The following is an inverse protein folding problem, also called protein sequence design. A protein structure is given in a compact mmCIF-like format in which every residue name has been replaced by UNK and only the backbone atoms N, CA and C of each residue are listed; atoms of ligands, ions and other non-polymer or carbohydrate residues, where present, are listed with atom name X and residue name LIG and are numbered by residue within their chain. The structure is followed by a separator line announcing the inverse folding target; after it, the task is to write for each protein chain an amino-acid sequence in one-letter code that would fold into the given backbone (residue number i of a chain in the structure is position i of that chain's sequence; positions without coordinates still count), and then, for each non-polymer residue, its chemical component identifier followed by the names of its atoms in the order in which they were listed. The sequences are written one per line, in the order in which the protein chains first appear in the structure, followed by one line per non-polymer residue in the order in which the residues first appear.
data_IF_745925687130
#
_entry.id   IF_745925687130
#
_cell.length_a   1.000
_cell.length_b   1.000
_cell.length_c   1.000
_cell.angle_alpha   90.00
_cell.angle_beta   90.00
_cell.angle_gamma   90.00
#
_symmetry.space_group_name_H-M   'P 1'
#
loop_
_entity.id
_entity.type
_entity.pdbx_description
1 polymer ?
#
# COMPACT_ATOMS: atom_id res chain seq x y z
N UNK A 1 12.86 2.58 46.34
CA UNK A 1 13.84 3.35 44.90
C UNK A 1 13.30 1.88 44.04
N UNK A 2 11.64 2.03 43.58
CA UNK A 2 11.40 0.73 42.46
C UNK A 2 11.59 0.93 41.07
N UNK A 3 12.51 0.17 40.91
CA UNK A 3 13.42 -0.12 39.22
C UNK A 3 12.32 -0.48 38.75
N UNK A 4 11.70 0.65 37.84
CA UNK A 4 10.75 0.41 36.56
C UNK A 4 11.45 -0.60 35.76
N UNK A 5 11.27 -1.81 35.49
CA UNK A 5 11.31 -2.43 34.40
C UNK A 5 10.38 -2.14 33.40
N UNK A 6 11.37 -2.33 32.56
CA UNK A 6 10.50 -2.14 31.01
C UNK A 6 10.41 -3.52 30.75
N UNK A 7 8.96 -4.02 30.71
CA UNK A 7 8.77 -5.06 30.06
C UNK A 7 8.61 -4.84 28.17
N UNK A 8 10.00 -5.52 28.12
CA UNK A 8 9.65 -5.83 26.60
C UNK A 8 9.14 -6.78 26.51
N UNK A 9 8.48 -6.29 25.96
CA UNK A 9 7.00 -7.29 25.09
C UNK A 9 8.12 -7.98 23.89
N UNK A 10 7.74 -9.67 24.26
CA UNK A 10 8.89 -10.11 23.41
C UNK A 10 7.29 -10.64 22.27
N UNK A 11 8.59 -10.47 21.10
CA UNK A 11 7.60 -11.12 19.78
C UNK A 11 7.40 -12.07 20.16
N UNK A 12 6.08 -12.62 19.28
CA UNK A 12 5.45 -14.01 19.15
C UNK A 12 6.67 -14.33 18.31
N UNK A 13 7.16 -15.80 18.44
CA UNK A 13 8.13 -16.53 17.24
C UNK A 13 7.61 -16.75 15.82
N UNK A 14 6.50 -16.94 15.77
CA UNK A 14 5.70 -16.64 14.50
C UNK A 14 6.28 -14.82 14.18
N UNK A 15 6.04 -13.98 14.69
CA UNK A 15 6.29 -12.20 13.86
C UNK A 15 7.60 -12.49 13.58
N UNK A 16 8.58 -13.05 14.56
CA UNK A 16 9.87 -13.17 14.70
C UNK A 16 10.73 -14.19 13.11
N UNK A 17 9.84 -15.21 13.05
CA UNK A 17 9.82 -15.98 12.03
C UNK A 17 9.48 -14.95 10.46
N UNK A 18 7.92 -14.69 10.76
CA UNK A 18 7.78 -13.74 9.38
C UNK A 18 8.60 -12.42 9.11
N UNK A 19 9.19 -11.90 9.95
CA UNK A 19 9.85 -10.79 10.09
C UNK A 19 11.20 -11.39 8.92
N UNK A 20 11.75 -12.12 10.15
CA UNK A 20 13.30 -13.09 9.02
C UNK A 20 13.05 -13.94 7.60
N UNK A 21 12.02 -14.39 7.36
CA UNK A 21 11.50 -14.72 6.25
C UNK A 21 11.64 -13.26 5.21
N UNK A 22 10.66 -12.60 5.65
CA UNK A 22 10.80 -11.05 4.65
C UNK A 22 12.15 -10.56 4.16
N UNK A 23 13.00 -10.69 5.82
CA UNK A 23 14.12 -10.37 5.66
C UNK A 23 15.40 -10.42 5.01
N UNK A 24 15.07 -11.88 5.02
CA UNK A 24 15.73 -12.80 3.76
C UNK A 24 15.20 -12.56 2.35
N UNK A 25 14.17 -13.05 1.72
CA UNK A 25 13.82 -12.06 0.84
C UNK A 25 13.94 -10.69 0.01
N UNK A 26 13.84 -10.04 1.12
CA UNK A 26 14.88 -8.69 0.67
C UNK A 26 15.70 -8.62 0.39
N UNK A 27 16.78 -9.57 1.07
CA UNK A 27 17.96 -9.14 1.26
C UNK A 27 18.18 -10.27 -0.18
N UNK A 28 17.67 -11.29 -0.66
CA UNK A 28 17.73 -11.92 -1.96
C UNK A 28 17.57 -11.26 -3.09
N UNK A 29 16.69 -10.07 -2.64
CA UNK A 29 16.52 -9.30 -4.00
C UNK A 29 17.22 -8.51 -4.21
N UNK A 30 17.60 -7.90 -3.37
CA UNK A 30 18.47 -6.61 -2.89
C UNK A 30 19.95 -6.60 -3.26
N UNK A 31 19.63 -5.86 -4.73
CA UNK A 31 21.44 -4.98 -5.37
C UNK A 31 20.73 -3.44 -4.95
N UNK A 32 21.96 -3.28 -4.92
CA UNK A 32 22.03 -1.72 -4.18
C UNK A 32 21.31 -0.92 -4.54
N UNK A 33 20.64 -0.63 -5.79
CA UNK A 33 19.58 0.16 -5.79
C UNK A 33 18.35 0.19 -4.88
N UNK A 34 17.64 -1.56 -4.83
CA UNK A 34 16.78 -1.44 -3.63
C UNK A 34 16.64 -1.26 -2.12
N UNK A 35 18.08 -1.51 -1.89
CA UNK A 35 18.74 -1.28 -1.11
C UNK A 35 18.26 0.37 -0.11
N UNK A 36 18.93 1.61 -1.29
CA UNK A 36 18.49 3.03 -0.92
C UNK A 36 16.97 3.17 -1.22
N UNK A 37 15.89 2.51 -1.95
CA UNK A 37 14.40 2.63 -1.29
C UNK A 37 13.92 2.18 0.14
N UNK A 38 14.82 1.31 0.17
CA UNK A 38 14.66 0.73 1.98
C UNK A 38 14.59 1.84 2.45
N UNK A 39 15.81 2.26 2.48
CA UNK A 39 16.59 2.98 3.63
C UNK A 39 15.90 4.47 3.20
N UNK A 40 15.77 4.79 2.05
CA UNK A 40 15.02 6.00 1.44
C UNK A 40 13.49 6.14 3.38
N UNK A 41 12.87 5.21 2.71
CA UNK A 41 11.93 4.55 2.86
C UNK A 41 11.85 4.53 4.62
N UNK A 42 12.47 4.12 5.15
CA UNK A 42 12.88 4.10 6.80
C UNK A 42 13.29 5.00 7.30
N UNK A 43 14.29 6.14 6.30
CA UNK A 43 14.61 7.22 6.63
C UNK A 43 13.93 8.54 7.18
N UNK A 44 12.75 8.22 6.11
CA UNK A 44 11.44 9.37 6.02
C UNK A 44 10.85 9.25 7.15
N UNK A 45 10.06 7.97 7.73
CA UNK A 45 9.57 7.59 8.77
C UNK A 45 9.90 6.97 10.22
N UNK A 46 10.34 7.65 10.48
CA UNK A 46 10.94 7.62 11.80
C UNK A 46 10.22 7.99 13.18
N UNK A 47 9.40 8.76 13.09
CA UNK A 47 8.77 9.55 14.25
C UNK A 47 7.55 10.31 13.70
N UNK A 48 6.40 10.38 14.54
CA UNK A 48 5.10 10.78 14.09
C UNK A 48 4.88 11.96 14.79
N UNK A 49 3.97 12.97 14.77
CA UNK A 49 3.96 14.03 15.06
C UNK A 49 2.46 13.47 15.91
N UNK A 50 1.88 12.76 16.31
CA UNK A 50 0.34 12.56 16.89
C UNK A 50 -0.33 11.27 16.95
N UNK A 51 -0.75 10.64 17.80
CA UNK A 51 -1.93 9.52 17.52
C UNK A 51 -3.00 10.07 17.21
N UNK A 52 -3.34 9.29 16.36
CA UNK A 52 -5.26 9.29 15.53
C UNK A 52 -6.21 7.91 16.09
N UNK A 53 -7.29 8.32 15.83
CA UNK A 53 -8.09 7.52 15.54
C UNK A 53 -8.51 6.62 14.13
N UNK A 54 -8.57 5.61 14.34
CA UNK A 54 -9.62 5.06 12.86
C UNK A 54 -10.14 6.27 11.89
N UNK A 55 -11.11 6.98 12.92
CA UNK A 55 -12.08 7.60 12.19
C UNK A 55 -11.19 9.28 11.79
N UNK A 56 -10.38 9.73 12.35
CA UNK A 56 -9.47 10.34 11.81
C UNK A 56 -8.65 10.20 10.75
N UNK A 57 -8.54 8.72 10.34
CA UNK A 57 -7.76 8.38 9.19
C UNK A 57 -9.11 8.29 7.96
N UNK A 58 -10.12 7.37 8.23
CA UNK A 58 -10.83 7.56 7.56
C UNK A 58 -11.07 8.94 6.82
N UNK A 59 -11.26 9.88 7.55
CA UNK A 59 -12.14 11.48 7.14
C UNK A 59 -10.83 11.76 6.40
N UNK A 60 -9.46 11.76 6.90
CA UNK A 60 -8.13 12.15 5.54
C UNK A 60 -8.46 11.43 4.31
N UNK A 61 -8.93 9.95 4.07
CA UNK A 61 -8.95 9.51 3.12
C UNK A 61 -10.47 10.04 2.08
N UNK A 62 -11.22 10.47 2.95
CA UNK A 62 -12.61 10.61 2.22
C UNK A 62 -12.09 11.70 1.54
N UNK A 63 -11.04 12.98 1.90
CA UNK A 63 -10.72 14.04 1.93
C UNK A 63 -10.01 14.12 0.66
N UNK A 64 -9.34 12.68 0.71
CA UNK A 64 -8.29 12.67 -0.44
C UNK A 64 -8.63 12.65 -2.06
N UNK A 65 -7.68 12.82 -2.83
CA UNK A 65 -8.23 12.96 -4.50
C UNK A 65 -7.57 11.26 -5.10
N UNK A 66 -6.21 11.52 -4.12
CA UNK A 66 -5.20 9.92 -4.55
C UNK A 66 -5.07 9.63 -3.63
N UNK A 67 -5.25 8.20 -2.68
CA UNK A 67 -4.55 7.26 -1.40
C UNK A 67 -3.75 6.07 -1.57
N UNK A 68 -2.63 6.66 -1.29
CA UNK A 68 -1.05 5.58 -1.45
C UNK A 68 -1.49 4.77 -0.37
N UNK A 69 -1.90 3.25 -0.19
CA UNK A 69 -1.44 2.66 0.90
C UNK A 69 -0.34 1.93 0.55
N UNK A 70 0.32 1.69 1.20
CA UNK A 70 1.38 0.63 1.46
C UNK A 70 1.66 -0.54 1.34
N UNK A 71 1.96 -1.70 0.27
CA UNK A 71 1.87 -3.06 0.52
C UNK A 71 3.02 -3.67 1.30
N UNK A 72 2.95 -4.37 1.88
CA UNK A 72 4.28 -5.08 2.49
C UNK A 72 3.70 -6.58 1.98
N UNK A 73 4.08 -7.03 0.76
CA UNK A 73 3.15 -8.19 -0.51
C UNK A 73 3.69 -9.83 0.05
N UNK A 74 4.36 -9.55 1.01
CA UNK A 74 4.42 -11.11 2.25
C UNK A 74 3.75 -11.10 3.86
N UNK A 75 2.77 -9.54 3.91
CA UNK A 75 2.09 -9.76 4.82
C UNK A 75 0.15 -9.77 4.28
N UNK A 76 -0.57 -10.85 4.47
CA UNK A 76 -2.04 -10.17 3.85
C UNK A 76 -2.79 -9.51 4.98
N UNK A 77 -2.33 -8.99 5.86
CA UNK A 77 -2.70 -7.80 6.27
C UNK A 77 -2.58 -6.60 5.83
N UNK A 78 -1.81 -6.34 4.90
CA UNK A 78 -2.08 -4.99 3.78
C UNK A 78 -2.75 -4.96 2.74
N UNK A 79 -3.38 -6.46 1.94
CA UNK A 79 -3.96 -6.15 1.48
C UNK A 79 -5.44 -6.55 2.03
N UNK A 80 -5.66 -6.90 2.91
CA UNK A 80 -6.67 -7.12 4.02
C UNK A 80 -7.14 -6.02 4.34
N UNK A 81 -6.21 -4.79 4.87
CA UNK A 81 -6.71 -3.36 5.53
C UNK A 81 -7.37 -2.90 4.52
N UNK A 82 -6.47 -2.72 3.15
CA UNK A 82 -7.16 -1.91 1.87
C UNK A 82 -8.70 -3.09 1.67
N UNK A 83 -9.01 -3.94 1.58
CA UNK A 83 -9.85 -5.02 0.73
C UNK A 83 -11.13 -4.36 2.15
N UNK A 84 -10.78 -4.15 3.70
CA UNK A 84 -11.72 -3.63 4.78
C UNK A 84 -12.25 -2.29 4.04
N UNK A 85 -11.11 -1.51 4.16
CA UNK A 85 -11.27 0.40 3.71
C UNK A 85 -12.45 0.08 2.45
N UNK A 86 -12.39 -0.17 1.34
CA UNK A 86 -13.13 -0.35 0.59
C UNK A 86 -14.23 -0.28 0.77
N UNK A 87 -15.25 -1.56 1.73
CA UNK A 87 -16.16 -2.09 1.92
C UNK A 87 -16.63 -1.03 3.14
N UNK A 88 -15.91 0.43 3.46
CA UNK A 88 -16.77 0.67 4.19
C UNK A 88 -17.63 2.07 3.50
N UNK A 89 -18.68 2.53 3.68
CA UNK A 89 -19.98 3.07 3.23
C UNK A 89 -19.39 4.97 3.24
N UNK A 90 -18.39 5.65 4.07
CA UNK A 90 -17.87 6.62 3.67
C UNK A 90 -17.30 6.95 2.69
N UNK A 91 -16.46 5.39 2.18
CA UNK A 91 -15.03 5.76 0.45
C UNK A 91 -16.58 6.00 -0.38
N UNK A 92 -17.85 5.31 -0.11
CA UNK A 92 -18.91 5.08 -1.62
C UNK A 92 -19.48 6.24 -1.66
N UNK A 93 -18.99 7.51 -1.25
CA UNK A 93 -20.03 8.70 -1.33
C UNK A 93 -20.17 9.39 -2.63
N UNK A 94 -18.88 8.59 -3.33
CA UNK A 94 -18.43 9.18 -4.74
C UNK A 94 -17.57 8.09 -5.61
N UNK A 95 -17.63 7.81 -6.67
CA UNK A 95 -16.83 6.56 -7.54
C UNK A 95 -15.41 6.15 -6.81
N UNK A 96 -15.06 4.91 -7.05
CA UNK A 96 -13.80 4.47 -6.20
C UNK A 96 -13.16 3.70 -7.73
N UNK A 97 -11.52 4.43 -7.54
CA UNK A 97 -11.01 3.23 -8.75
C UNK A 97 -9.47 2.77 -7.59
N UNK A 98 -9.78 1.99 -8.17
CA UNK A 98 -8.19 0.96 -7.24
C UNK A 98 -7.47 0.60 -8.61
N UNK A 99 -6.34 1.15 -8.38
CA UNK A 99 -4.99 1.09 -8.55
C UNK A 99 -4.22 -0.34 -8.04
N UNK A 100 -3.51 -1.29 -8.77
CA UNK A 100 -2.38 -2.02 -8.11
C UNK A 100 -1.43 -2.38 -8.58
N UNK A 101 -0.25 -2.33 -8.33
CA UNK A 101 1.21 -2.73 -8.89
C UNK A 101 1.47 -4.38 -9.43
N UNK A 102 0.34 -5.61 -8.33
CA UNK A 102 0.05 -6.67 -8.65
C UNK A 102 0.15 -7.08 -10.19
N UNK A 103 -0.72 -5.50 -10.70
CA UNK A 103 -0.84 -6.20 -12.47
C UNK A 103 -0.01 -5.42 -12.96
N UNK A 104 -0.09 -5.89 -14.26
CA UNK A 104 0.45 -5.17 -15.30
C UNK A 104 -0.14 -4.22 -15.75
N UNK A 105 -0.09 -2.90 -16.10
CA UNK A 105 -0.49 -2.34 -17.25
C UNK A 105 -1.31 -2.63 -18.45
N UNK A 106 -0.06 -3.51 -18.83
CA UNK A 106 -0.59 -4.16 -20.09
C UNK A 106 -1.05 -5.08 -20.38
N UNK A 107 -1.60 -5.59 -19.24
CA UNK A 107 -2.26 -6.55 -18.97
C UNK A 107 -3.88 -6.54 -18.42
N UNK A 108 -4.09 -4.90 -18.69
CA UNK A 108 -5.63 -4.62 -18.27
C UNK A 108 -6.82 -5.39 -18.72
N UNK A 109 -7.15 -5.66 -20.17
CA UNK A 109 -7.50 -6.35 -20.93
C UNK A 109 -7.80 -7.05 -20.04
N UNK A 110 -7.49 -8.49 -19.49
CA UNK A 110 -6.99 -9.55 -18.98
C UNK A 110 -8.39 -9.32 -17.40
N UNK A 111 -8.19 -7.93 -16.87
CA UNK A 111 -8.79 -7.64 -16.03
C UNK A 111 -10.04 -7.27 -16.01
N UNK A 112 -10.06 -6.60 -16.84
CA UNK A 112 -11.48 -6.02 -17.47
C UNK A 112 -12.80 -6.72 -17.74
N UNK A 113 -12.22 -8.19 -19.09
CA UNK A 113 -13.02 -9.32 -19.08
C UNK A 113 -12.89 -10.43 -17.27
N UNK A 114 -12.01 -10.43 -16.28
CA UNK A 114 -12.57 -10.75 -15.11
C UNK A 114 -13.77 -9.44 -14.39
N UNK A 115 -13.68 -8.33 -14.61
CA UNK A 115 -14.39 -7.57 -14.29
C UNK A 115 -15.98 -8.20 -14.42
N UNK A 116 -16.40 -8.19 -15.85
CA UNK A 116 -17.61 -8.20 -16.30
C UNK A 116 -17.75 -9.70 -16.25
N UNK A 117 -17.04 -10.41 -15.61
CA UNK A 117 -17.45 -11.71 -15.45
C UNK A 117 -17.30 -13.11 -16.61
N UNK A 118 -16.26 -12.49 -17.82
CA UNK A 118 -16.01 -13.17 -18.69
C UNK A 118 -15.08 -14.27 -18.68
N UNK A 119 -14.17 -14.31 -17.80
CA UNK A 119 -13.66 -14.83 -17.07
C UNK A 119 -13.72 -15.16 -15.50
N UNK A 120 -12.92 -16.34 -15.35
CA UNK A 120 -13.17 -16.53 -13.53
C UNK A 120 -11.68 -15.96 -13.30
N UNK A 121 -11.75 -16.61 -11.75
CA UNK A 121 -10.87 -16.58 -10.70
C UNK A 121 -9.61 -16.99 -11.22
N UNK A 122 -9.72 -18.44 -11.71
CA UNK A 122 -8.54 -19.02 -12.31
C UNK A 122 -7.70 -18.79 -13.47
N UNK A 123 -8.65 -18.52 -14.41
CA UNK A 123 -8.36 -18.01 -15.59
C UNK A 123 -7.67 -16.37 -15.10
N UNK A 124 -7.80 -15.39 -14.75
CA UNK A 124 -7.76 -14.24 -14.34
C UNK A 124 -5.95 -14.85 -14.06
N UNK A 125 -6.18 -15.42 -12.59
CA UNK A 125 -4.69 -15.64 -11.75
C UNK A 125 -3.74 -16.01 -12.73
N UNK A 126 -4.13 -17.31 -14.11
CA UNK A 126 -3.16 -18.07 -15.09
C UNK A 126 -3.05 -16.38 -16.23
N UNK A 127 -3.91 -15.76 -16.36
CA UNK A 127 -3.47 -14.94 -17.84
C UNK A 127 -2.64 -13.89 -17.11
N UNK A 128 -2.66 -13.41 -15.97
CA UNK A 128 -1.65 -12.62 -15.38
C UNK A 128 -0.54 -13.06 -15.12
N UNK A 129 -0.30 -14.19 -15.28
CA UNK A 129 0.70 -15.06 -15.06
C UNK A 129 1.51 -14.65 -13.43
N UNK A 130 0.24 -14.61 -12.62
CA UNK A 130 0.57 -14.08 -10.82
C UNK A 130 1.69 -14.90 -10.22
N UNK A 131 1.91 -16.54 -10.19
CA UNK A 131 2.78 -17.15 -9.39
C UNK A 131 4.43 -16.81 -10.06
N UNK A 132 4.50 -16.36 -11.64
CA UNK A 132 5.63 -16.22 -12.14
C UNK A 132 6.13 -14.62 -11.50
N UNK A 133 5.13 -13.88 -11.89
CA UNK A 133 5.48 -12.23 -11.67
C UNK A 133 5.28 -11.71 -10.85
N UNK A 134 4.61 -12.34 -9.44
CA UNK A 134 4.23 -11.67 -8.35
C UNK A 134 4.63 -12.75 -7.38
N UNK A 135 4.49 -13.56 -7.63
CA UNK A 135 5.07 -15.08 -6.53
C UNK A 135 4.45 -15.15 -5.14
N UNK A 136 3.37 -14.25 -4.67
CA UNK A 136 3.05 -14.03 -3.49
C UNK A 136 1.95 -14.82 -3.28
N UNK A 137 1.27 -14.94 -1.73
CA UNK A 137 0.06 -15.31 -1.62
C UNK A 137 -1.22 -14.39 -2.52
N UNK A 138 -1.73 -15.48 -3.16
CA UNK A 138 -3.13 -15.03 -3.98
C UNK A 138 -4.30 -14.66 -3.00
N UNK A 139 -4.59 -15.25 -2.35
CA UNK A 139 -5.84 -15.26 -1.26
C UNK A 139 -6.13 -13.51 -1.29
N UNK A 140 -5.36 -13.07 -0.31
CA UNK A 140 -5.39 -11.43 -0.16
C UNK A 140 -5.40 -10.99 -1.24
N UNK A 141 -4.74 -11.19 -2.34
CA UNK A 141 -4.84 -10.13 -3.49
C UNK A 141 -6.17 -10.25 -4.36
N UNK A 142 -7.19 -11.65 -4.41
CA UNK A 142 -8.23 -11.84 -4.57
C UNK A 142 -9.18 -11.39 -3.65
N UNK A 143 -9.05 -11.52 -2.64
CA UNK A 143 -10.24 -10.81 -1.72
C UNK A 143 -10.20 -9.29 -1.82
N UNK A 144 -9.16 -8.67 -2.25
CA UNK A 144 -8.96 -6.99 -2.60
C UNK A 144 -9.44 -6.82 -3.89
N UNK A 145 -9.37 -7.77 -5.34
CA UNK A 145 -9.77 -7.52 -6.06
C UNK A 145 -11.87 -7.49 -6.20
N UNK A 146 -11.75 -9.21 -5.45
CA UNK A 146 -13.79 -8.98 -4.94
C UNK A 146 -14.31 -7.64 -4.50
N UNK A 147 -13.75 -7.38 -3.17
CA UNK A 147 -14.46 -6.44 -2.50
C UNK A 147 -14.14 -5.47 -3.38
N UNK A 148 -13.45 -4.96 -4.33
CA UNK A 148 -13.36 -3.61 -4.94
C UNK A 148 -14.67 -3.53 -6.55
N UNK A 149 -14.56 -4.97 -7.01
CA UNK A 149 -15.54 -5.38 -7.86
C UNK A 149 -17.02 -5.07 -7.17
N UNK A 150 -17.43 -6.14 -6.04
CA UNK A 150 -18.45 -6.68 -5.59
C UNK A 150 -19.16 -4.58 -5.05
N UNK A 151 -18.21 -3.62 -4.55
CA UNK A 151 -18.39 -2.46 -4.46
C UNK A 151 -18.60 -1.23 -5.71
N UNK A 152 -18.47 -1.88 -7.29
CA UNK A 152 -18.59 -1.68 -8.38
C UNK A 152 -17.42 -0.46 -8.33
N UNK A 153 -15.56 -0.73 -7.95
CA UNK A 153 -14.99 0.11 -8.06
C UNK A 153 -14.27 -0.17 -9.48
N UNK A 154 -13.76 1.03 -10.34
CA UNK A 154 -13.08 0.06 -12.00
C UNK A 154 -11.64 -0.15 -11.04
N UNK A 155 -10.93 -1.01 -11.58
CA UNK A 155 -9.62 -1.80 -11.03
C UNK A 155 -8.66 -1.89 -12.29
N UNK A 156 -7.51 -1.08 -12.14
CA UNK A 156 -6.18 -0.66 -13.09
C UNK A 156 -4.95 -1.84 -12.61
N UNK A 157 -4.56 -1.98 -13.72
CA UNK A 157 -3.31 -2.16 -13.49
C UNK A 157 -2.42 -1.30 -13.53
N UNK A 158 -1.13 -1.05 -12.78
CA UNK A 158 -0.03 0.23 -12.05
C UNK A 158 1.39 -0.20 -12.85
N UNK A 159 1.33 -1.23 -12.70
CA UNK A 159 3.25 -2.20 -12.80
C UNK A 159 3.79 -1.88 -14.64
N UNK A 160 5.00 -1.83 -14.40
CA UNK A 160 5.99 -2.41 -15.73
C UNK A 160 6.59 -2.95 -15.86
N UNK A 161 7.01 -3.60 -17.09
CA UNK A 161 8.64 -4.37 -16.99
C UNK A 161 9.80 -3.55 -16.95
N UNK A 162 10.60 -3.50 -16.65
CA UNK A 162 11.18 -5.76 -15.85
C UNK A 162 11.11 -5.01 -14.66
N UNK A 163 10.23 -5.76 -13.80
CA UNK A 163 10.18 -5.64 -12.21
C UNK A 163 11.58 -5.96 -11.71
N UNK A 164 12.30 -7.00 -12.37
CA UNK A 164 13.40 -7.35 -11.66
C UNK A 164 14.73 -6.65 -11.72
N UNK A 165 14.94 -5.54 -13.00
CA UNK A 165 15.71 -4.46 -12.79
C UNK A 165 15.46 -3.22 -12.19
N UNK A 166 15.92 -3.62 -10.70
CA UNK A 166 16.05 -2.96 -9.63
C UNK A 166 16.93 -1.74 -9.99
N UNK A 167 17.52 -1.34 -10.71
CA UNK A 167 18.05 0.16 -11.19
C UNK A 167 17.46 0.76 -12.00
N UNK A 168 16.26 0.51 -12.58
CA UNK A 168 14.39 1.15 -12.93
C UNK A 168 13.17 1.27 -12.30
N UNK A 169 13.60 0.60 -11.00
CA UNK A 169 12.76 1.25 -9.68
C UNK A 169 12.18 2.26 -9.74
N UNK A 170 12.74 3.20 -10.20
CA UNK A 170 12.25 4.94 -10.61
C UNK A 170 11.56 4.50 -11.44
N UNK A 171 12.21 4.54 -12.80
CA UNK A 171 11.18 3.90 -14.04
C UNK A 171 9.92 3.47 -13.64
N UNK A 172 9.59 2.69 -13.03
CA UNK A 172 8.22 1.97 -12.50
C UNK A 172 7.55 2.97 -11.68
N UNK A 173 7.90 3.80 -10.87
CA UNK A 173 7.49 5.23 -9.84
C UNK A 173 6.80 6.44 -11.24
N UNK A 174 7.84 6.39 -11.71
CA UNK A 174 7.42 7.46 -13.27
C UNK A 174 5.93 6.71 -13.83
N UNK A 175 6.28 5.67 -14.43
CA UNK A 175 5.01 5.14 -15.24
C UNK A 175 4.05 4.61 -14.14
N UNK A 176 3.79 4.29 -12.54
CA UNK A 176 2.68 4.13 -11.91
C UNK A 176 2.11 5.85 -11.93
N UNK A 177 2.87 6.72 -11.63
CA UNK A 177 2.49 8.03 -11.63
C UNK A 177 1.65 8.79 -13.09
N UNK A 178 2.67 8.24 -13.88
CA UNK A 178 1.55 8.94 -15.09
C UNK A 178 0.13 7.98 -15.15
N UNK A 179 0.36 6.52 -15.24
CA UNK A 179 -1.09 5.91 -14.96
C UNK A 179 -2.11 6.31 -13.82
N UNK A 180 -1.49 7.14 -12.53
CA UNK A 180 -2.71 7.00 -12.09
C UNK A 180 -2.55 9.12 -12.36
N UNK A 181 -2.68 9.70 -12.92
CA UNK A 181 -2.91 10.79 -13.31
C UNK A 181 -3.35 10.60 -14.36
N UNK A 182 -3.22 9.92 -15.48
CA UNK A 182 -4.48 9.48 -16.65
C UNK A 182 -5.76 8.93 -16.10
N UNK A 183 -5.83 8.44 -14.98
CA UNK A 183 -6.47 7.63 -14.23
C UNK A 183 -7.23 9.03 -13.72
N UNK A 184 -6.82 10.13 -12.87
CA UNK A 184 -7.78 11.51 -12.32
C UNK A 184 -8.42 12.24 -13.64
N UNK A 185 -7.31 12.31 -14.81
CA UNK A 185 -8.17 12.87 -15.58
C UNK A 185 -9.40 11.96 -16.54
N UNK A 186 -9.65 10.83 -16.56
CA UNK A 186 -10.99 9.86 -16.33
C UNK A 186 -11.70 9.98 -15.72
N UNK A 187 -11.12 10.29 -14.73
CA UNK A 187 -12.33 10.11 -13.32
C UNK A 187 -12.06 11.03 -12.06
N UNK A 188 -12.87 12.21 -12.61
CA UNK A 188 -11.91 14.25 -11.93
C UNK A 188 -12.77 13.63 -10.73
N UNK A 189 -14.32 13.03 -10.54
CA UNK A 189 -15.02 13.12 -9.07
C UNK A 189 -14.29 12.14 -8.22
N UNK A 190 -14.08 10.78 -8.56
CA UNK A 190 -12.95 9.60 -8.10
C UNK A 190 -12.56 9.47 -6.71
N UNK A 191 -12.66 9.11 -5.91
CA UNK A 191 -11.73 8.49 -4.91
C UNK A 191 -10.48 7.90 -5.77
N UNK A 192 -9.29 7.63 -5.73
CA UNK A 192 -8.66 7.03 -6.32
C UNK A 192 -7.68 6.18 -5.40
N UNK A 193 -7.56 4.98 -5.12
CA UNK A 193 -6.93 4.15 -3.91
C UNK A 193 -5.82 3.58 -5.08
N UNK A 194 -4.53 3.58 -4.54
CA UNK A 194 -3.51 2.75 -5.00
C UNK A 194 -3.18 1.81 -3.71
N UNK A 195 -2.94 0.51 -4.75
CA UNK A 195 -2.14 -0.56 -3.26
C UNK A 195 -0.89 -0.58 -4.16
N UNK A 196 0.62 -0.16 -3.25
CA UNK A 196 1.65 -0.23 -4.25
C UNK A 196 2.49 -0.53 -2.90
N UNK A 197 3.58 -1.33 -3.62
CA UNK A 197 4.96 -1.61 -2.39
C UNK A 197 5.95 -0.45 -1.64
N UNK A 198 5.31 -0.70 -0.57
CA UNK A 198 5.48 0.28 0.54
C UNK A 198 7.00 1.22 0.16
N UNK A 199 7.85 0.45 -0.11
CA UNK A 199 9.22 0.92 -0.40
C UNK A 199 9.42 2.16 -1.27
N UNK A 200 8.19 2.14 -2.51
CA UNK A 200 8.04 3.39 -3.25
C UNK A 200 7.41 4.44 -2.79
N UNK A 201 7.00 4.02 -1.74
CA UNK A 201 6.15 5.25 -0.86
C UNK A 201 6.70 6.50 0.10
N UNK A 202 7.80 6.16 -0.31
CA UNK A 202 9.09 6.90 0.22
C UNK A 202 8.76 8.73 0.07
N UNK A 203 9.23 9.66 0.54
CA UNK A 203 8.56 11.11 -0.24
C UNK A 203 9.19 11.46 -1.37
N UNK A 204 10.31 10.85 -1.48
CA UNK A 204 11.54 11.25 -3.22
C UNK A 204 11.27 10.09 -4.16
N UNK A 205 10.31 8.97 -3.77
CA UNK A 205 10.12 8.15 -4.75
C UNK A 205 8.54 9.03 -5.38
N UNK A 206 7.35 7.46 -5.34
CA UNK A 206 6.10 7.65 -6.52
C UNK A 206 5.39 9.06 -5.42
N UNK A 207 5.35 9.54 -4.28
CA UNK A 207 4.52 10.60 -4.03
C UNK A 207 4.74 11.77 -4.22
N UNK A 208 6.38 11.71 -4.76
CA UNK A 208 7.05 12.71 -5.63
C UNK A 208 6.49 13.10 -6.77
N UNK A 209 7.20 11.93 -7.92
CA UNK A 209 6.16 11.92 -8.79
C UNK A 209 5.13 12.27 -9.19
N UNK A 210 3.88 11.78 -8.35
CA UNK A 210 2.30 12.40 -8.02
C UNK A 210 2.29 13.96 -7.73
N UNK A 211 3.23 14.40 -6.92
CA UNK A 211 2.86 16.01 -6.51
C UNK A 211 3.56 16.82 -7.79
N UNK A 212 4.47 16.63 -8.51
CA UNK A 212 5.00 16.96 -9.78
C UNK A 212 3.74 16.59 -10.68
N UNK A 213 3.06 15.55 -11.03
CA UNK A 213 2.41 15.90 -12.41
C UNK A 213 0.57 16.50 -11.69
N UNK A 214 0.36 16.18 -10.62
CA UNK A 214 -0.66 16.53 -9.77
C UNK A 214 -0.27 17.60 -8.67
N UNK A 215 -0.08 18.42 -8.81
CA UNK A 215 0.39 19.96 -7.56
C UNK A 215 -0.87 19.84 -6.93
N UNK A 216 -2.17 20.33 -7.76
CA UNK A 216 -3.36 20.66 -7.06
C UNK A 216 -4.19 19.18 -6.13
N UNK A 217 -3.79 18.07 -6.60
CA UNK A 217 -4.42 17.14 -5.89
C UNK A 217 -3.77 16.67 -4.62
N UNK A 218 -4.89 16.75 -3.70
CA UNK A 218 -4.17 15.88 -2.10
C UNK A 218 -4.27 15.03 -2.76
N UNK A 219 -2.97 14.19 -1.93
CA UNK A 219 -2.52 12.75 -2.01
C UNK A 219 -1.91 12.39 -0.52
N UNK A 220 -3.03 11.47 -0.49
CA UNK A 220 -2.60 10.87 1.55
C UNK A 220 -1.40 9.70 1.31
N UNK A 221 -0.56 9.47 2.00
CA UNK A 221 0.00 7.97 2.12
C UNK A 221 -0.43 7.34 3.59
N UNK A 222 -1.10 6.24 3.12
CA UNK A 222 -1.55 5.01 4.07
C UNK A 222 -0.27 4.19 4.17
N UNK A 223 0.70 4.46 5.24
CA UNK A 223 1.95 2.83 5.62
C UNK A 223 1.02 2.09 6.70
N UNK A 224 1.63 0.88 7.13
CA UNK A 224 1.21 -0.31 7.00
C UNK A 224 2.04 -0.68 8.58
N UNK A 225 1.46 -1.33 9.88
CA UNK A 225 2.41 -1.57 10.57
C UNK A 225 3.60 -1.07 10.69
N UNK A 226 4.25 -0.18 10.79
CA UNK A 226 5.72 0.41 10.99
C UNK A 226 6.49 0.21 12.21
N UNK A 227 6.83 -1.05 13.03
CA UNK A 227 7.66 -1.09 13.97
C UNK A 227 7.86 -0.10 14.93
N UNK A 228 8.90 0.57 14.15
CA UNK A 228 9.28 1.83 15.16
C UNK A 228 8.31 3.03 15.37
N UNK A 229 7.13 2.99 14.36
CA UNK A 229 6.20 3.76 14.86
C UNK A 229 5.68 3.84 15.87
N UNK A 230 5.03 2.18 16.12
CA UNK A 230 4.07 1.66 16.80
C UNK A 230 4.75 1.42 18.28
N UNK A 231 5.80 0.93 18.44
CA UNK A 231 6.67 0.95 19.54
C UNK A 231 6.72 2.71 20.40
N UNK A 232 7.30 3.64 19.52
CA UNK A 232 7.33 4.98 20.07
C UNK A 232 5.59 5.35 20.36
N UNK A 233 4.73 5.41 19.63
CA UNK A 233 3.45 5.33 20.04
C UNK A 233 2.95 5.24 21.21
N UNK A 234 3.61 3.61 21.47
CA UNK A 234 2.47 2.37 22.48
C UNK A 234 3.55 2.54 23.60
N UNK A 235 4.59 2.77 23.68
CA UNK A 235 5.29 3.31 25.03
C UNK A 235 5.18 4.37 25.95
N UNK A 236 4.46 5.82 25.09
CA UNK A 236 3.62 6.56 25.63
C UNK A 236 2.01 6.83 26.46
N UNK A 237 1.67 5.28 26.10
CA UNK A 237 -0.13 4.98 26.06
C UNK A 237 -0.14 3.99 26.68
N UNK A 238 -1.42 3.92 27.53
CA UNK A 238 -1.44 2.84 28.35
C UNK A 238 -3.16 2.01 27.42
N UNK A 239 -3.56 3.26 26.58
CA UNK A 239 -4.48 2.51 25.54
C UNK A 239 -4.14 2.08 24.04
N UNK A 240 -4.47 0.85 23.70
CA UNK A 240 -3.93 1.10 21.96
C UNK A 240 -3.91 1.80 21.19
N UNK A 241 -2.83 1.82 20.51
CA UNK A 241 -2.37 2.93 19.60
C UNK A 241 -3.00 2.15 17.72
N UNK A 242 -3.92 2.97 17.61
CA UNK A 242 -4.61 2.31 15.75
C UNK A 242 -4.01 2.74 14.85
N UNK A 243 -3.76 4.14 15.16
CA UNK A 243 -2.89 5.24 13.91
C UNK A 243 -2.09 6.16 14.91
N UNK A 244 -1.39 6.97 13.32
CA UNK A 244 -0.32 7.94 13.95
C UNK A 244 -0.57 8.70 12.65
N UNK A 245 -0.48 10.01 12.81
CA UNK A 245 -0.07 11.34 12.06
C UNK A 245 1.61 11.25 11.80
N UNK A 246 2.09 10.87 10.69
CA UNK A 246 3.35 10.69 10.70
C UNK A 246 3.76 12.14 9.81
N UNK A 247 3.16 12.97 8.82
CA UNK A 247 3.40 14.00 8.59
C UNK A 247 1.74 14.28 8.00
N UNK A 248 2.00 15.71 7.59
CA UNK A 248 0.38 16.20 7.07
C UNK A 248 -0.38 15.31 6.21
N UNK A 249 0.62 14.83 5.30
CA UNK A 249 -0.30 13.91 4.05
C UNK A 249 0.56 12.35 4.35
N UNK A 250 0.80 12.06 5.41
CA UNK A 250 1.38 10.84 5.57
C UNK A 250 0.82 9.96 7.35
N UNK A 251 -0.05 8.97 7.18
CA UNK A 251 -0.66 8.29 8.30
C UNK A 251 0.04 6.55 8.55
N UNK A 252 0.33 5.99 9.64
CA UNK A 252 0.65 5.07 9.69
C UNK A 252 -0.54 4.34 10.05
N UNK A 253 -0.81 3.27 10.24
CA UNK A 253 -2.50 2.44 10.88
C UNK A 253 -1.35 1.24 10.75
N UNK A 254 -1.83 0.48 12.64
CA UNK A 254 -1.53 -0.50 12.88
C UNK A 254 -3.07 -1.21 13.24
N UNK A 255 -3.11 -2.76 12.18
CA UNK A 255 -3.91 -3.21 11.58
C UNK A 255 -3.53 -4.98 12.43
#
# INVERSE_FOLDING_TARGET
MATTGILRSRRSVAQLHAIASVEREIRAVDRAAGRKYIRDFHEAYRSYQRVLSVNDVRREVARSGVVLVGDYHALPNSQRYLASLLRETQIHRRPVVLGIETIFSRDQHILDEWQHGEIDEAELRQRIRFELDWGYDWAPFYELLSAARDHGASIYGLDCMPREDLRKIGARDRHAADKIADLRHRHPDALIVVLFGESHLAPGHLPRALHQQMPETKVLTVLQNIDALYWRASGERTNKVEAVQVKDDVVCVFN
#
